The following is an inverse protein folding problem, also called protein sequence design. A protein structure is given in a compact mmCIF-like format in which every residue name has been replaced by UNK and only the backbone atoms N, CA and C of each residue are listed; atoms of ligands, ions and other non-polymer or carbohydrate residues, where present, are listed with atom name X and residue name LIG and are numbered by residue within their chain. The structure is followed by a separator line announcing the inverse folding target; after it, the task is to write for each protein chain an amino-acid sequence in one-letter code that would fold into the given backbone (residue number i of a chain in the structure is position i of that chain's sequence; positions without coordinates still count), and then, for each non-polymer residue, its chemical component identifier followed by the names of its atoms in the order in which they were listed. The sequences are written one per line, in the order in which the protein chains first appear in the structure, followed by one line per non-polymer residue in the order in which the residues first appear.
data_IF_891925085282
#
_entry.id   IF_891925085282
#
_cell.length_a   1.000
_cell.length_b   1.000
_cell.length_c   1.000
_cell.angle_alpha   90.00
_cell.angle_beta   90.00
_cell.angle_gamma   90.00
#
_symmetry.space_group_name_H-M   'P 1'
#
loop_
_entity.id
_entity.type
_entity.pdbx_description
1 polymer ?
#
# COMPACT_ATOMS: atom_id res chain seq x y z
N UNK A 1 32.37 40.02 -33.72
CA UNK A 1 31.55 39.68 -32.50
C UNK A 1 32.47 40.65 -31.17
N UNK A 2 31.47 41.86 -30.61
CA UNK A 2 32.07 42.70 -29.70
C UNK A 2 31.91 41.87 -28.75
N UNK A 3 32.84 41.51 -27.68
CA UNK A 3 33.19 40.71 -26.01
C UNK A 3 32.33 42.05 -25.25
N UNK A 4 31.12 42.15 -25.02
CA UNK A 4 30.70 43.19 -23.89
C UNK A 4 31.45 42.65 -22.88
N UNK A 5 32.19 43.81 -22.19
CA UNK A 5 33.23 44.07 -21.36
C UNK A 5 31.81 44.45 -19.92
N UNK A 6 32.11 43.96 -18.88
CA UNK A 6 30.95 43.57 -18.24
C UNK A 6 31.75 45.25 -17.91
N UNK A 7 30.68 45.79 -17.12
CA UNK A 7 30.74 46.96 -16.19
C UNK A 7 31.54 46.59 -14.96
N UNK A 8 32.85 46.95 -14.52
CA UNK A 8 33.17 46.59 -12.80
C UNK A 8 31.92 47.00 -11.67
N UNK A 9 31.32 48.09 -12.02
CA UNK A 9 30.06 47.93 -11.00
C UNK A 9 29.21 46.80 -11.28
N UNK A 10 28.65 46.01 -12.70
CA UNK A 10 27.55 44.85 -12.26
C UNK A 10 29.13 43.38 -11.88
N UNK A 11 30.06 43.65 -11.89
CA UNK A 11 31.26 42.42 -11.64
C UNK A 11 31.03 42.92 -9.53
N UNK A 12 31.08 44.12 -9.44
CA UNK A 12 30.84 43.99 -7.86
C UNK A 12 29.57 43.58 -7.05
N UNK A 13 28.49 44.24 -7.89
CA UNK A 13 27.05 43.83 -7.48
C UNK A 13 27.00 42.70 -7.08
N UNK A 14 27.27 41.51 -8.28
CA UNK A 14 27.32 40.09 -8.35
C UNK A 14 27.81 39.40 -7.13
N UNK A 15 29.29 40.21 -7.02
CA UNK A 15 29.97 39.48 -6.11
C UNK A 15 29.67 39.74 -4.37
N UNK A 16 29.13 40.89 -4.63
CA UNK A 16 28.18 41.59 -3.29
C UNK A 16 26.72 40.23 -3.32
N UNK A 17 26.01 39.97 -4.21
CA UNK A 17 25.01 39.50 -4.04
C UNK A 17 25.56 37.82 -3.81
N UNK A 18 26.39 37.95 -4.68
CA UNK A 18 26.72 36.22 -4.05
C UNK A 18 27.47 36.05 -2.67
N UNK A 19 28.10 37.49 -1.98
CA UNK A 19 28.73 36.79 -0.88
C UNK A 19 27.64 36.95 0.56
N UNK A 20 26.45 37.75 0.01
CA UNK A 20 25.24 37.98 0.73
C UNK A 20 24.20 36.13 0.98
N UNK A 21 24.47 35.85 -0.27
CA UNK A 21 23.38 34.85 -0.49
C UNK A 21 24.63 33.47 0.04
N UNK A 22 25.96 33.48 0.15
CA UNK A 22 26.76 32.37 0.90
C UNK A 22 26.87 32.89 2.11
N UNK A 23 26.64 34.04 3.06
CA UNK A 23 26.23 34.34 4.34
C UNK A 23 25.22 33.79 4.79
N UNK A 24 23.54 34.21 4.08
CA UNK A 24 22.82 33.84 4.05
C UNK A 24 22.79 32.63 4.53
N UNK A 25 22.51 31.43 3.57
CA UNK A 25 23.09 30.48 2.91
C UNK A 25 24.35 29.35 4.96
N UNK A 26 25.29 30.32 5.16
CA UNK A 26 25.94 29.54 5.97
C UNK A 26 25.52 30.14 7.56
N UNK A 27 24.33 31.25 7.49
CA UNK A 27 23.64 31.15 9.08
C UNK A 27 22.34 30.44 8.85
N UNK A 28 21.79 29.94 7.96
CA UNK A 28 20.70 29.09 7.89
C UNK A 28 22.00 27.83 8.23
N UNK A 29 20.80 27.04 9.27
CA UNK A 29 21.31 25.90 9.79
C UNK A 29 21.39 24.92 8.66
N UNK A 30 22.09 24.41 8.06
CA UNK A 30 21.82 23.16 6.71
C UNK A 30 21.23 21.93 8.30
N UNK A 31 20.00 21.50 7.37
CA UNK A 31 19.48 20.47 8.19
C UNK A 31 20.11 19.50 8.60
N UNK A 32 20.23 19.33 10.03
CA UNK A 32 21.80 18.51 10.21
C UNK A 32 21.08 17.16 9.29
N UNK A 33 22.58 16.81 9.14
CA UNK A 33 22.42 14.52 8.40
C UNK A 33 22.63 14.30 9.96
N UNK A 34 21.40 13.82 10.82
CA UNK A 34 20.84 13.52 12.05
C UNK A 34 19.42 13.27 11.87
N UNK A 35 19.15 12.63 11.32
CA UNK A 35 17.98 10.81 11.50
C UNK A 35 16.92 11.94 12.03
N UNK A 36 16.54 12.98 10.89
CA UNK A 36 15.51 14.08 11.53
C UNK A 36 14.78 13.22 11.37
N UNK A 37 13.90 13.02 12.45
CA UNK A 37 12.63 12.42 11.84
C UNK A 37 11.78 13.43 11.58
N UNK A 38 11.09 13.10 10.30
CA UNK A 38 10.39 12.96 9.76
C UNK A 38 9.11 14.31 10.35
N UNK A 39 9.06 15.60 9.81
CA UNK A 39 8.02 16.34 10.56
C UNK A 39 6.92 15.81 10.18
N UNK A 40 6.31 16.22 11.32
CA UNK A 40 4.94 16.07 11.26
C UNK A 40 3.73 16.52 9.94
N UNK A 41 3.15 15.49 9.55
CA UNK A 41 2.53 16.38 8.43
C UNK A 41 1.17 17.31 8.53
N UNK A 42 1.71 19.19 8.50
CA UNK A 42 0.56 20.04 8.44
C UNK A 42 -0.52 20.17 8.10
N UNK A 43 -1.51 20.36 8.98
CA UNK A 43 -3.39 20.19 8.67
C UNK A 43 -3.89 20.82 7.17
N UNK A 44 -4.63 19.57 6.90
CA UNK A 44 -4.69 20.15 5.23
C UNK A 44 -5.25 22.22 5.17
N UNK A 45 -6.38 22.17 6.10
CA UNK A 45 -6.35 23.37 6.46
C UNK A 45 -5.44 24.68 5.84
N UNK A 46 -4.57 24.59 6.91
CA UNK A 46 -3.38 25.62 7.00
C UNK A 46 -2.98 25.52 5.82
N UNK A 47 -2.64 24.27 4.91
CA UNK A 47 -2.29 24.72 3.67
C UNK A 47 -2.94 24.96 2.70
N UNK A 48 -4.23 24.64 2.47
CA UNK A 48 -5.30 25.54 1.69
C UNK A 48 -5.62 26.83 1.67
N UNK A 49 -5.30 27.34 2.76
CA UNK A 49 -5.32 28.80 3.22
C UNK A 49 -3.90 29.50 2.56
N UNK A 50 -2.94 28.64 2.24
CA UNK A 50 -1.49 29.36 2.03
C UNK A 50 -0.89 29.05 0.45
N UNK A 51 -2.34 28.29 -0.05
CA UNK A 51 -1.61 27.45 -1.74
C UNK A 51 -2.97 28.05 -2.17
N UNK A 52 -3.46 29.03 -2.08
CA UNK A 52 -4.54 29.73 -2.89
C UNK A 52 -5.70 29.27 -3.51
N UNK A 53 -6.14 27.67 -3.10
CA UNK A 53 -7.12 26.98 -4.30
C UNK A 53 -6.38 25.78 -4.38
N UNK A 54 -5.33 25.92 -5.19
CA UNK A 54 -4.74 24.95 -6.16
C UNK A 54 -4.20 24.04 -5.32
N UNK A 55 -5.19 22.97 -4.72
CA UNK A 55 -5.03 21.63 -3.85
C UNK A 55 -4.08 20.59 -4.54
N UNK A 56 -4.04 20.30 -6.13
CA UNK A 56 -3.76 19.07 -6.69
C UNK A 56 -1.95 19.62 -6.58
N UNK A 57 -1.94 21.26 -6.88
CA UNK A 57 -0.18 21.16 -6.81
C UNK A 57 0.19 21.43 -5.04
N UNK A 58 -0.60 21.36 -4.52
CA UNK A 58 -0.18 20.83 -2.92
C UNK A 58 0.03 19.72 -2.74
N UNK A 59 -0.58 18.67 -3.32
CA UNK A 59 -0.83 17.79 -3.32
C UNK A 59 0.36 16.93 -3.69
N UNK A 60 1.54 17.02 -4.50
CA UNK A 60 2.41 16.98 -5.57
C UNK A 60 3.27 18.24 -4.55
N UNK A 61 3.69 18.81 -4.16
CA UNK A 61 4.18 19.28 -2.76
C UNK A 61 4.94 18.73 -1.72
N UNK A 62 3.66 18.38 -1.27
CA UNK A 62 3.51 17.47 -0.24
C UNK A 62 4.43 16.02 -0.16
N UNK A 63 3.82 15.78 -1.44
CA UNK A 63 4.85 14.49 -1.65
C UNK A 63 5.95 14.63 -2.62
N UNK A 64 6.27 15.80 -2.60
CA UNK A 64 7.95 16.18 -3.03
C UNK A 64 9.07 16.66 -1.57
N UNK A 65 7.97 16.95 -0.67
CA UNK A 65 8.86 17.31 0.68
C UNK A 65 8.56 16.19 1.42
N UNK A 66 8.16 15.21 1.54
CA UNK A 66 8.10 13.99 1.80
C UNK A 66 9.28 13.01 1.48
N UNK A 67 9.72 13.25 -0.19
CA UNK A 67 10.68 12.60 -1.07
C UNK A 67 12.14 13.18 -0.39
N UNK A 68 11.43 14.40 -0.53
CA UNK A 68 13.26 15.53 -0.08
C UNK A 68 13.79 14.82 1.54
N UNK A 69 12.49 14.78 2.67
CA UNK A 69 13.11 14.35 4.06
C UNK A 69 12.91 12.77 3.90
N UNK A 70 13.34 12.10 2.97
CA UNK A 70 13.44 10.57 2.92
C UNK A 70 14.63 10.50 2.25
N UNK A 71 15.23 11.22 1.19
CA UNK A 71 16.39 11.66 0.85
C UNK A 71 17.35 12.07 1.73
N UNK A 72 17.06 12.99 2.73
CA UNK A 72 18.45 13.39 3.51
C UNK A 72 18.30 12.43 5.17
N UNK A 73 17.50 11.02 5.31
CA UNK A 73 18.05 10.66 5.93
C UNK A 73 18.79 9.41 5.63
N UNK A 74 19.37 10.03 5.22
CA UNK A 74 20.52 9.40 4.26
C UNK A 74 21.77 8.76 5.00
N UNK A 75 21.73 6.98 4.87
CA UNK A 75 22.33 6.01 5.03
C UNK A 75 22.42 4.98 4.75
N UNK A 76 22.96 3.68 4.62
CA UNK A 76 22.39 2.50 3.92
C UNK A 76 21.01 1.76 4.27
N UNK A 77 20.59 2.36 5.00
CA UNK A 77 19.11 1.40 5.31
C UNK A 77 18.30 3.28 5.68
N UNK A 78 17.85 3.92 4.48
CA UNK A 78 16.81 5.28 4.52
C UNK A 78 15.60 4.49 4.61
N UNK A 79 14.90 3.62 4.14
CA UNK A 79 13.53 3.12 4.17
C UNK A 79 13.43 2.66 5.05
N UNK A 80 14.62 2.11 6.20
CA UNK A 80 14.05 1.16 7.69
C UNK A 80 14.47 2.31 8.55
N UNK A 81 14.84 3.15 8.88
CA UNK A 81 14.86 4.34 9.46
C UNK A 81 13.60 5.33 10.14
N UNK A 82 12.64 5.26 8.67
CA UNK A 82 11.66 6.51 8.58
C UNK A 82 10.93 5.99 9.62
N UNK A 83 10.00 6.92 10.20
CA UNK A 83 9.06 6.79 11.02
C UNK A 83 7.32 6.61 10.11
N UNK A 84 7.15 5.46 9.93
CA UNK A 84 6.20 4.82 9.12
C UNK A 84 4.87 5.44 9.46
N UNK A 85 4.51 5.87 10.68
CA UNK A 85 3.29 7.02 11.10
C UNK A 85 3.22 8.03 10.64
N UNK A 86 4.40 8.97 10.50
CA UNK A 86 4.67 10.10 9.67
C UNK A 86 4.35 10.13 8.15
N UNK A 87 5.36 9.35 7.89
CA UNK A 87 4.82 8.86 6.52
C UNK A 87 3.49 8.56 5.91
N UNK A 88 2.82 7.86 6.84
CA UNK A 88 1.15 7.23 6.37
C UNK A 88 0.48 9.39 6.43
N UNK A 89 1.11 10.10 7.54
CA UNK A 89 -0.03 11.62 7.62
C UNK A 89 0.54 11.76 6.97
N UNK A 90 1.68 11.84 5.57
CA UNK A 90 1.85 12.92 4.48
C UNK A 90 1.15 12.32 3.59
N UNK A 91 1.03 10.61 3.18
CA UNK A 91 0.41 10.26 2.44
C UNK A 91 -1.35 10.55 2.29
N UNK A 92 -1.91 10.38 3.58
CA UNK A 92 -3.29 10.86 3.99
C UNK A 92 -3.08 12.32 3.47
N UNK A 93 -2.70 13.18 4.23
CA UNK A 93 -2.49 14.73 3.94
C UNK A 93 -2.61 15.32 1.95
N UNK A 94 -1.63 14.47 1.53
CA UNK A 94 -1.65 14.23 0.28
C UNK A 94 -2.97 13.39 -0.70
N UNK A 95 -4.00 12.70 -0.45
CA UNK A 95 -4.86 12.18 -0.97
C UNK A 95 -5.95 12.79 -0.31
N UNK A 96 -5.90 13.87 0.95
CA UNK A 96 -7.17 14.63 1.60
C UNK A 96 -7.19 16.16 0.40
N UNK A 97 -5.89 16.44 0.26
CA UNK A 97 -5.92 17.40 -0.84
C UNK A 97 -6.06 16.89 -2.30
N UNK A 98 -5.33 16.04 -2.87
CA UNK A 98 -6.11 15.31 -3.82
C UNK A 98 -6.79 14.01 -3.66
N UNK A 99 -7.78 14.03 -3.89
CA UNK A 99 -8.85 12.58 -3.42
C UNK A 99 -8.53 11.80 -4.84
N UNK A 100 -8.09 12.23 -6.00
CA UNK A 100 -8.03 11.60 -7.15
C UNK A 100 -6.58 10.81 -7.75
N UNK A 101 -5.71 11.22 -6.58
CA UNK A 101 -4.38 11.40 -6.64
C UNK A 101 -4.09 9.71 -6.56
N UNK A 102 -3.36 9.24 -7.69
CA UNK A 102 -3.20 7.58 -7.55
C UNK A 102 -1.34 7.58 -6.91
N UNK A 103 -0.97 8.25 -6.72
CA UNK A 103 0.29 8.31 -6.70
C UNK A 103 1.02 8.46 -5.13
N UNK A 104 0.05 8.46 -4.27
CA UNK A 104 0.48 8.54 -2.83
C UNK A 104 0.12 6.68 -2.41
N UNK A 105 -1.12 6.03 -3.35
CA UNK A 105 -1.63 4.80 -3.24
C UNK A 105 0.13 3.82 -3.66
N UNK A 106 0.29 4.38 -5.07
CA UNK A 106 1.42 3.69 -5.39
C UNK A 106 2.53 3.41 -4.66
N UNK A 107 3.05 4.53 -3.78
CA UNK A 107 4.05 5.04 -3.15
C UNK A 107 3.89 4.22 -2.07
N UNK A 108 2.82 3.70 -1.13
CA UNK A 108 2.60 3.36 -0.48
C UNK A 108 2.38 1.23 -0.36
N UNK A 109 2.28 1.32 -1.14
CA UNK A 109 2.24 -0.24 -1.77
C UNK A 109 3.48 -0.53 -2.73
N UNK A 110 4.30 0.37 -3.21
CA UNK A 110 4.89 0.07 -3.73
C UNK A 110 6.51 0.20 -3.61
N UNK A 111 7.07 1.39 -2.86
CA UNK A 111 7.93 1.97 -1.91
C UNK A 111 7.93 1.48 -0.77
N UNK A 112 7.33 2.44 0.10
CA UNK A 112 6.83 1.80 1.30
C UNK A 112 7.04 0.78 1.99
N UNK A 113 5.98 -0.19 1.38
CA UNK A 113 5.65 -1.54 1.37
C UNK A 113 7.13 -2.63 1.25
N UNK A 114 7.86 -1.98 0.31
CA UNK A 114 9.00 -2.64 -0.12
C UNK A 114 10.07 -3.20 1.53
N UNK A 115 9.86 -2.88 2.08
CA UNK A 115 10.87 -2.55 3.35
C UNK A 115 10.26 -4.21 4.04
N UNK A 116 11.97 -4.97 4.26
CA UNK A 116 11.84 -6.05 5.02
C UNK A 116 11.50 -6.10 6.75
N UNK A 117 10.19 -5.27 6.61
CA UNK A 117 9.57 -5.22 8.23
C UNK A 117 8.03 -5.05 8.13
N UNK A 118 7.76 -6.05 8.86
CA UNK A 118 6.62 -6.75 9.05
C UNK A 118 5.57 -5.56 9.12
N UNK A 119 6.00 -4.79 10.74
CA UNK A 119 5.08 -3.86 11.36
C UNK A 119 5.14 -2.76 10.57
N UNK A 120 6.00 -2.21 9.72
CA UNK A 120 6.12 -1.13 8.97
C UNK A 120 5.00 -1.23 7.68
N UNK A 121 4.97 -2.82 7.05
CA UNK A 121 4.67 -2.48 6.12
C UNK A 121 2.62 -2.93 6.31
N UNK A 122 2.52 -3.61 7.77
CA UNK A 122 1.37 -3.73 7.85
C UNK A 122 0.63 -1.91 8.08
N UNK A 123 1.63 -0.98 8.69
CA UNK A 123 0.94 0.68 8.58
C UNK A 123 0.81 1.26 7.03
N UNK A 124 1.15 0.61 5.83
CA UNK A 124 1.21 1.12 4.51
C UNK A 124 -0.28 0.40 4.30
N UNK A 125 -0.32 -1.20 4.96
CA UNK A 125 -1.43 -1.18 4.05
C UNK A 125 -2.84 -1.16 4.43
N UNK A 126 -2.64 -0.72 6.16
CA UNK A 126 -3.84 -0.25 6.68
C UNK A 126 -4.23 1.19 6.03
N UNK A 127 -3.16 1.88 6.12
CA UNK A 127 -3.41 2.93 4.79
C UNK A 127 -4.09 2.73 3.44
N UNK A 128 -3.63 2.06 2.80
CA UNK A 128 -4.04 1.65 1.77
C UNK A 128 -5.97 0.97 1.74
N UNK A 129 -5.92 0.21 2.73
CA UNK A 129 -7.36 -0.27 3.24
C UNK A 129 -7.95 1.05 3.47
N UNK A 130 -7.62 2.14 4.18
CA UNK A 130 -8.37 3.29 4.19
C UNK A 130 -8.89 3.89 3.14
N UNK A 131 -8.00 4.03 2.75
CA UNK A 131 -8.08 4.69 1.23
C UNK A 131 -9.25 3.87 0.07
N UNK A 132 -8.86 2.96 0.26
CA UNK A 132 -9.84 1.81 -0.51
C UNK A 132 -11.26 2.24 -0.06
N UNK A 133 -11.27 2.37 1.15
CA UNK A 133 -12.74 2.45 2.00
C UNK A 133 -13.78 3.30 1.47
N UNK A 134 -12.87 4.57 0.98
CA UNK A 134 -13.35 5.97 0.53
C UNK A 134 -13.61 5.86 -0.91
N UNK A 135 -13.28 4.58 -1.51
CA UNK A 135 -13.29 4.76 -3.37
C UNK A 135 -13.34 3.20 -3.25
N UNK A 136 -14.08 2.22 -2.88
CA UNK A 136 -13.84 0.66 -3.20
C UNK A 136 -13.98 0.65 -4.90
N UNK A 137 -14.54 1.34 -5.79
CA UNK A 137 -14.75 0.97 -7.01
C UNK A 137 -13.67 1.68 -7.91
N UNK A 138 -12.93 2.76 -7.87
CA UNK A 138 -11.31 2.72 -8.61
C UNK A 138 -10.39 2.84 -7.58
N UNK A 139 -9.59 2.41 -6.55
CA UNK A 139 -9.21 1.99 -5.52
C UNK A 139 -9.01 -0.02 -5.39
N UNK A 140 -9.49 -0.71 -5.94
CA UNK A 140 -9.78 -1.95 -5.98
C UNK A 140 -7.68 -2.37 -6.32
N UNK A 141 -7.31 -1.55 -7.30
CA UNK A 141 -5.88 -1.99 -7.59
C UNK A 141 -5.29 -2.55 -6.35
N UNK A 142 -5.31 -1.23 -5.36
CA UNK A 142 -4.19 -0.93 -4.24
C UNK A 142 -4.66 -1.85 -2.96
N UNK A 143 -5.96 -2.55 -3.29
CA UNK A 143 -6.08 -3.24 -2.15
C UNK A 143 -5.80 -4.73 -2.33
N UNK A 144 -6.19 -5.23 -3.97
CA UNK A 144 -5.60 -6.12 -4.51
C UNK A 144 -4.09 -6.21 -3.97
N UNK A 145 -3.22 -5.70 -4.65
CA UNK A 145 -2.03 -5.76 -4.26
C UNK A 145 -1.62 -5.73 -2.68
N UNK A 146 -2.14 -4.92 -1.84
CA UNK A 146 -1.96 -5.43 -0.57
C UNK A 146 -2.70 -6.43 0.19
N UNK A 147 -3.16 -7.04 -0.38
CA UNK A 147 -4.31 -8.40 -0.45
C UNK A 147 -2.70 -10.13 -0.60
N UNK A 148 -1.64 -9.16 -1.81
CA UNK A 148 -0.82 -10.26 -2.49
C UNK A 148 0.48 -10.11 -1.91
N UNK A 149 0.89 -8.52 -1.09
CA UNK A 149 1.91 -8.52 0.54
C UNK A 149 1.22 -8.91 1.37
N UNK A 150 -0.07 -9.14 2.18
CA UNK A 150 -0.18 -9.63 3.14
C UNK A 150 0.48 -11.23 2.69
N UNK A 151 -0.04 -11.81 2.05
CA UNK A 151 -0.23 -13.15 1.54
C UNK A 151 1.32 -13.81 1.37
N UNK A 152 2.28 -12.98 0.69
CA UNK A 152 3.67 -13.70 0.24
C UNK A 152 4.82 -13.04 0.83
N UNK A 153 4.63 -11.33 1.52
CA UNK A 153 5.34 -11.13 1.91
C UNK A 153 5.28 -11.18 3.77
N UNK A 154 4.23 -10.69 4.20
CA UNK A 154 3.66 -10.70 5.70
C UNK A 154 3.44 -12.29 5.96
N UNK A 155 2.81 -13.29 5.10
CA UNK A 155 2.62 -14.47 5.13
C UNK A 155 1.28 -14.77 6.31
N UNK A 156 0.63 -13.41 5.84
CA UNK A 156 -0.68 -12.97 7.17
C UNK A 156 -1.72 -13.78 6.14
N UNK A 157 -2.17 -14.73 6.16
CA UNK A 157 -2.90 -15.38 5.60
C UNK A 157 -4.46 -14.56 5.85
N UNK A 158 -4.71 -14.16 7.05
CA UNK A 158 -5.89 -14.03 7.97
C UNK A 158 -6.29 -12.39 7.14
N UNK A 159 -4.76 -11.64 7.35
CA UNK A 159 -4.87 -10.33 6.93
C UNK A 159 -5.36 -10.27 5.04
N UNK A 160 -4.67 -11.30 4.44
CA UNK A 160 -4.91 -11.49 3.24
C UNK A 160 -6.32 -11.93 2.41
N UNK A 161 -6.82 -12.78 3.29
CA UNK A 161 -8.29 -12.92 3.61
C UNK A 161 -9.44 -11.57 3.49
N UNK A 162 -8.82 -10.98 4.72
CA UNK A 162 -9.90 -9.99 5.10
C UNK A 162 -9.74 -9.09 3.46
N UNK A 163 -8.97 -8.79 2.87
CA UNK A 163 -8.28 -7.58 1.95
C UNK A 163 -9.13 -8.51 0.84
N UNK A 164 -9.00 -9.17 0.18
CA UNK A 164 -9.60 -10.37 -0.67
C UNK A 164 -10.87 -10.45 -0.38
N UNK A 165 -11.88 -10.41 0.85
CA UNK A 165 -13.32 -10.44 1.06
C UNK A 165 -13.56 -9.09 0.52
N UNK A 166 -13.14 -8.26 0.96
CA UNK A 166 -13.28 -7.11 1.11
C UNK A 166 -13.36 -6.26 -0.30
N UNK A 167 -12.56 -6.67 -1.52
CA UNK A 167 -12.00 -6.19 -2.70
C UNK A 167 -13.55 -6.96 -3.02
N UNK A 168 -14.15 -7.99 -2.88
CA UNK A 168 -15.15 -9.32 -3.91
C UNK A 168 -16.63 -8.54 -3.34
N UNK A 169 -16.73 -7.88 -2.04
CA UNK A 169 -17.73 -7.39 -1.73
C UNK A 169 -18.43 -6.35 -2.09
N UNK A 170 -17.08 -5.51 -2.05
CA UNK A 170 -17.29 -3.76 -2.01
C UNK A 170 -16.70 -3.40 -3.13
N UNK A 171 -15.53 -3.89 -3.74
CA UNK A 171 -15.61 -3.70 -5.48
C UNK A 171 -16.54 -4.12 -6.69
N UNK A 172 -16.87 -5.76 -5.81
CA UNK A 172 -17.88 -5.96 -6.88
C UNK A 172 -17.36 -6.08 -8.18
N UNK A 173 -18.65 -5.79 -9.60
CA UNK A 173 -18.47 -5.60 -10.66
C UNK A 173 -16.98 -5.14 -11.71
N UNK A 174 -16.41 -3.59 -10.63
CA UNK A 174 -15.68 -3.07 -10.79
C UNK A 174 -14.13 -3.89 -10.98
N UNK A 175 -14.36 -4.70 -10.40
CA UNK A 175 -12.99 -5.15 -9.70
C UNK A 175 -12.55 -6.89 -11.34
N UNK A 176 -11.65 -7.06 -11.61
CA UNK A 176 -11.66 -7.93 -12.78
C UNK A 176 -11.84 -8.95 -11.91
N UNK A 177 -12.34 -10.15 -12.69
CA UNK A 177 -12.50 -11.59 -11.78
C UNK A 177 -11.56 -12.02 -11.04
N UNK A 178 -10.34 -12.11 -11.85
CA UNK A 178 -9.28 -12.43 -11.16
C UNK A 178 -9.08 -11.85 -9.21
N UNK A 179 -9.29 -10.69 -9.48
CA UNK A 179 -9.53 -10.34 -8.45
C UNK A 179 -10.28 -10.27 -7.33
N UNK A 180 -11.63 -10.49 -8.07
CA UNK A 180 -12.97 -11.62 -6.62
C UNK A 180 -12.37 -12.62 -6.65
N UNK A 181 -11.59 -13.42 -7.07
CA UNK A 181 -11.31 -14.58 -7.36
C UNK A 181 -10.49 -15.16 -5.80
N UNK A 182 -9.66 -13.86 -5.61
CA UNK A 182 -8.16 -13.74 -4.65
C UNK A 182 -8.73 -13.99 -3.46
N UNK A 183 -10.39 -14.15 -2.98
CA UNK A 183 -10.55 -14.71 -1.15
C UNK A 183 -10.44 -16.03 -1.60
N UNK A 184 -10.57 -17.23 -2.66
CA UNK A 184 -10.49 -18.49 -2.87
C UNK A 184 -9.33 -18.89 -2.61
N UNK A 185 -8.58 -18.27 -3.98
CA UNK A 185 -6.79 -18.60 -3.55
C UNK A 185 -6.90 -18.85 -2.48
N UNK A 186 -6.93 -17.75 -1.26
CA UNK A 186 -6.42 -17.38 0.12
C UNK A 186 -6.80 -18.31 0.91
N UNK A 187 -8.34 -18.81 0.60
CA UNK A 187 -8.96 -19.95 1.52
C UNK A 187 -7.98 -21.01 1.00
N UNK A 188 -7.69 -21.49 -0.26
CA UNK A 188 -6.89 -22.78 -0.36
C UNK A 188 -5.80 -22.60 0.56
N UNK A 189 -5.17 -21.85 0.36
CA UNK A 189 -3.60 -21.90 1.17
C UNK A 189 -3.84 -21.74 2.72
N UNK A 190 -5.03 -21.54 3.08
CA UNK A 190 -5.28 -21.52 4.90
C UNK A 190 -5.96 -22.98 4.67
N UNK A 191 -6.03 -23.81 3.69
CA UNK A 191 -6.63 -25.20 4.12
C UNK A 191 -7.72 -25.28 4.33
N UNK A 192 -8.55 -24.47 3.64
CA UNK A 192 -10.33 -24.58 4.15
C UNK A 192 -10.67 -24.52 2.55
N UNK A 193 -10.78 -26.12 2.11
CA UNK A 193 -11.36 -25.98 0.81
C UNK A 193 -13.02 -25.62 0.96
N UNK A 194 -13.40 -26.11 1.80
CA UNK A 194 -15.10 -25.95 2.20
C UNK A 194 -15.52 -24.56 1.59
N UNK A 195 -14.50 -23.45 2.54
CA UNK A 195 -14.66 -22.20 2.66
C UNK A 195 -14.51 -21.43 0.98
N UNK A 196 -13.24 -22.09 0.29
CA UNK A 196 -12.89 -21.77 -0.98
C UNK A 196 -14.21 -22.24 -1.75
N UNK A 197 -14.61 -23.35 -1.99
CA UNK A 197 -16.03 -24.01 -2.41
C UNK A 197 -17.05 -23.29 -2.45
N UNK A 198 -17.11 -22.46 -1.31
CA UNK A 198 -18.67 -21.24 -1.06
C UNK A 198 -18.20 -20.80 -2.08
N UNK A 199 -17.22 -19.82 -1.50
CA UNK A 199 -16.78 -18.24 -2.57
C UNK A 199 -16.97 -18.58 -3.66
N UNK A 200 -16.68 -19.98 -4.58
CA UNK A 200 -16.04 -20.21 -5.96
C UNK A 200 -17.86 -20.28 -6.53
N UNK A 201 -18.72 -20.92 -6.12
CA UNK A 201 -19.75 -21.18 -5.93
C UNK A 201 -21.12 -20.13 -5.88
N UNK A 202 -20.30 -18.70 -4.78
CA UNK A 202 -20.92 -17.61 -5.09
C UNK A 202 -21.03 -17.03 -5.91
N UNK A 203 -19.64 -16.69 -6.84
CA UNK A 203 -19.14 -16.30 -8.14
C UNK A 203 -20.23 -16.58 -9.10
N UNK A 204 -19.77 -17.98 -9.28
CA UNK A 204 -20.39 -19.03 -10.35
C UNK A 204 -22.62 -18.06 -10.30
N UNK A 205 -22.87 -18.38 -9.24
CA UNK A 205 -24.32 -18.15 -9.05
C UNK A 205 -24.38 -16.40 -9.20
N UNK A 206 -23.70 -15.39 -8.96
CA UNK A 206 -23.78 -14.38 -8.77
C UNK A 206 -23.64 -13.66 -9.91
N UNK A 207 -23.71 -14.70 -11.42
CA UNK A 207 -23.68 -13.84 -12.53
C UNK A 207 -22.62 -12.75 -12.93
N UNK A 208 -21.39 -12.42 -12.36
CA UNK A 208 -20.69 -11.52 -12.10
C UNK A 208 -19.38 -11.72 -13.17
N UNK A 209 -19.48 -12.82 -13.09
CA UNK A 209 -18.46 -13.75 -14.34
C UNK A 209 -18.51 -13.70 -15.06
N UNK A 210 -18.43 -13.03 -16.52
CA UNK A 210 -19.21 -12.97 -17.84
C UNK A 210 -18.41 -13.79 -18.72
N UNK A 211 -17.24 -14.01 -18.78
CA UNK A 211 -16.31 -14.56 -19.63
C UNK A 211 -16.43 -16.17 -19.49
N UNK A 212 -17.10 -16.61 -20.57
CA UNK A 212 -17.14 -18.23 -20.86
C UNK A 212 -16.38 -18.74 -20.58
N UNK A 213 -14.67 -18.64 -20.61
CA UNK A 213 -13.38 -19.10 -20.61
C UNK A 213 -13.53 -18.97 -19.25
N UNK A 214 -13.76 -18.25 -18.31
CA UNK A 214 -13.36 -17.68 -16.92
C UNK A 214 -14.42 -18.89 -16.04
N UNK A 215 -15.72 -18.54 -16.87
CA UNK A 215 -16.94 -19.80 -15.80
C UNK A 215 -16.26 -21.05 -16.17
N UNK A 216 -15.88 -21.58 -16.81
CA UNK A 216 -15.07 -23.04 -17.23
C UNK A 216 -14.35 -23.55 -16.15
N UNK A 217 -13.85 -22.27 -15.97
CA UNK A 217 -11.70 -22.39 -15.09
C UNK A 217 -12.68 -22.63 -13.78
N UNK A 218 -13.85 -21.75 -13.12
CA UNK A 218 -13.81 -21.67 -11.83
C UNK A 218 -14.77 -23.24 -11.95
N UNK A 219 -15.36 -23.64 -12.86
CA UNK A 219 -16.74 -24.79 -12.71
C UNK A 219 -15.53 -25.56 -12.45
N UNK A 220 -14.70 -26.25 -13.73
CA UNK A 220 -13.66 -27.38 -13.40
C UNK A 220 -12.76 -27.10 -11.78
N UNK A 221 -12.51 -26.14 -11.32
CA UNK A 221 -11.67 -25.52 -9.86
C UNK A 221 -12.59 -26.13 -8.90
N UNK A 222 -13.96 -25.81 -8.67
CA UNK A 222 -15.49 -26.51 -7.96
C UNK A 222 -15.26 -27.69 -7.86
N UNK A 223 -15.15 -28.59 -9.21
CA UNK A 223 -15.18 -30.06 -9.32
C UNK A 223 -13.91 -30.46 -8.79
N UNK A 224 -12.70 -29.80 -8.29
CA UNK A 224 -11.52 -30.35 -8.38
C UNK A 224 -11.47 -30.41 -6.63
N UNK A 225 -12.13 -28.87 -6.47
CA UNK A 225 -11.94 -29.02 -4.50
C UNK A 225 -13.29 -29.50 -3.90
N UNK A 226 -14.36 -30.11 -4.80
CA UNK A 226 -15.40 -31.24 -4.31
C UNK A 226 -14.45 -32.49 -4.19
N UNK A 227 -14.16 -33.17 -5.43
CA UNK A 227 -12.93 -34.46 -5.00
C UNK A 227 -12.34 -34.58 -3.92
N UNK A 228 -11.52 -33.63 -4.02
CA UNK A 228 -10.77 -33.17 -3.00
C UNK A 228 -11.56 -33.23 -1.25
N UNK A 229 -12.22 -34.23 -0.86
CA UNK A 229 -12.67 -34.61 0.05
C UNK A 229 -12.13 -34.19 1.22
N UNK A 230 -12.29 -33.77 2.66
CA UNK A 230 -11.50 -33.86 3.71
C UNK A 230 -11.29 -35.03 4.19
N UNK A 231 -10.32 -35.92 3.80
CA UNK A 231 -9.29 -36.95 4.12
C UNK A 231 -9.20 -36.83 5.79
N UNK A 232 -9.10 -35.47 6.40
CA UNK A 232 -8.64 -35.35 7.39
C UNK A 232 -9.93 -35.77 8.52
N UNK A 233 -11.32 -35.77 7.98
CA UNK A 233 -11.74 -35.93 9.03
C UNK A 233 -12.15 -37.47 9.09
N UNK A 234 -11.62 -38.83 8.78
CA UNK A 234 -11.39 -39.98 8.74
C UNK A 234 -10.22 -40.41 9.94
N UNK A 235 -9.42 -39.65 9.87
CA UNK A 235 -8.46 -39.81 11.01
C UNK A 235 -8.38 -39.64 12.36
N UNK A 236 -9.61 -39.46 13.02
CA UNK A 236 -9.52 -38.87 14.57
C UNK A 236 -10.54 -40.28 14.93
N UNK A 237 -10.75 -41.72 14.19
CA UNK A 237 -11.91 -42.26 15.19
C UNK A 237 -10.61 -43.19 14.89
N UNK A 238 -9.71 -43.50 15.60
CA UNK A 238 -8.97 -44.57 16.27
C UNK A 238 -9.51 -44.84 17.57
N UNK A 239 -9.93 -46.28 18.19
CA UNK A 239 -10.73 -46.40 19.58
C UNK A 239 -9.29 -46.77 20.06
N UNK A 240 -8.58 -45.84 20.79
CA UNK A 240 -7.86 -46.37 21.82
C UNK A 240 -8.38 -47.26 22.40
N UNK A 241 -7.87 -48.48 22.84
CA UNK A 241 -7.88 -49.63 23.60
C UNK A 241 -8.32 -49.67 25.28
N UNK A 242 -9.44 -50.44 25.43
CA UNK A 242 -9.26 -50.52 27.25
C UNK A 242 -9.11 -52.30 26.97
N UNK A 243 -8.28 -52.29 27.96
CA UNK A 243 -7.98 -53.08 28.96
C UNK A 243 -8.71 -54.50 29.07
N UNK A 244 -8.18 -55.45 29.14
CA UNK A 244 -7.77 -57.03 29.92
C UNK A 244 -9.25 -57.16 30.44
N UNK A 245 -9.23 -58.42 30.55
CA UNK A 245 -9.73 -59.07 31.66
C UNK A 245 -8.94 -59.89 32.50
N UNK A 246 -8.78 -60.02 33.99
CA UNK A 246 -8.29 -60.82 34.45
C UNK A 246 -9.01 -63.09 34.80
N UNK A 247 -7.98 -63.38 35.14
CA UNK A 247 -8.09 -64.14 36.31
C UNK A 247 -6.92 -64.90 36.92
#
# INVERSE_FOLDING_TARGET
MPRRRASIASVLLLALALAAQLAWRAWVPVPGIGAAALSPAPAPAALRLAGLGEDAALARLAMLILQAQDAQAGGAQPLRALDYARVAQWLDLALALDPRGRYPLVAASQVYAAVPDPTRVRVMLAFVERAFDADPTARWPWLAQAALIARHRLHDLPLARRYARALRLRAGIAAPAWARQLEAFVLEDMDEPAAARAVIGALLAGGQVTDPNELRFLARRLDELNVRKPAAAARRTVPAARSAPGL
#
